data_IF_403735832775
#
_entry.id   IF_403735832775
#
_cell.length_a   1.000
_cell.length_b   1.000
_cell.length_c   1.000
_cell.angle_alpha   90.00
_cell.angle_beta   90.00
_cell.angle_gamma   90.00
#
_symmetry.space_group_name_H-M   'P 1'
#
loop_
_entity.id
_entity.type
_entity.pdbx_description
1 polymer ?
#
# COMPACT_ATOMS: atom_id res chain seq x y z
N UNK A 1 -6.72 11.80 7.88
CA UNK A 1 -6.05 12.90 6.73
C UNK A 1 -7.39 12.99 6.00
N UNK A 2 -7.79 13.93 5.31
CA UNK A 2 -8.74 13.82 3.91
C UNK A 2 -7.73 13.58 2.46
N UNK A 3 -7.91 12.81 2.46
CA UNK A 3 -7.11 12.84 0.85
C UNK A 3 -7.91 12.82 -0.51
N UNK A 4 -8.03 13.74 -1.34
CA UNK A 4 -8.74 12.73 -2.62
C UNK A 4 -8.29 11.93 -3.47
N UNK A 5 -9.43 11.41 -4.27
CA UNK A 5 -8.72 10.18 -5.43
C UNK A 5 -7.57 10.33 -5.97
N UNK A 6 -7.64 11.32 -6.71
CA UNK A 6 -5.80 11.95 -7.23
C UNK A 6 -5.07 12.53 -6.72
N UNK A 7 -5.36 12.33 -5.51
CA UNK A 7 -3.94 12.49 -4.20
C UNK A 7 -3.56 11.25 -4.29
N UNK A 8 -4.08 10.65 -3.59
CA UNK A 8 -4.03 9.12 -3.69
C UNK A 8 -3.24 8.10 -4.65
N UNK A 9 -4.30 8.46 -5.55
CA UNK A 9 -3.46 8.00 -6.98
C UNK A 9 -2.09 8.06 -7.43
N UNK A 10 -1.54 9.28 -6.45
CA UNK A 10 -0.62 9.85 -7.33
C UNK A 10 0.21 9.67 -6.25
N UNK A 11 0.15 9.15 -5.16
CA UNK A 11 1.20 8.76 -4.05
C UNK A 11 1.33 7.84 -3.85
N UNK A 12 0.49 7.10 -4.66
CA UNK A 12 1.07 5.22 -4.63
C UNK A 12 2.54 5.17 -5.35
N UNK A 13 3.06 4.40 -4.63
CA UNK A 13 4.71 3.72 -4.89
C UNK A 13 4.98 2.27 -5.11
N UNK A 14 3.87 1.65 -4.90
CA UNK A 14 3.82 0.38 -4.47
C UNK A 14 2.23 -0.07 -4.62
N UNK A 15 1.91 -1.25 -5.73
CA UNK A 15 0.81 -2.02 -5.50
C UNK A 15 1.15 -3.42 -6.08
N UNK A 16 1.20 -4.22 -5.30
CA UNK A 16 1.26 -5.36 -6.09
C UNK A 16 0.16 -6.25 -6.46
N UNK A 17 -0.25 -5.66 -7.65
CA UNK A 17 -1.29 -6.30 -8.14
C UNK A 17 -0.79 -6.81 -9.38
N UNK A 18 -0.55 -8.57 -9.59
CA UNK A 18 0.32 -8.79 -10.95
C UNK A 18 -1.31 -9.17 -11.49
N UNK A 19 -0.95 -8.89 -13.38
CA UNK A 19 -1.80 -8.55 -14.28
C UNK A 19 -3.37 -9.22 -14.41
N UNK A 20 -4.05 -10.20 -13.12
CA UNK A 20 -5.01 -11.01 -13.02
C UNK A 20 -6.04 -10.64 -12.13
N UNK A 21 -6.09 -9.66 -11.27
CA UNK A 21 -7.28 -9.24 -10.29
C UNK A 21 -6.47 -10.40 -8.89
N UNK A 22 -6.40 -10.26 -8.49
CA UNK A 22 -5.71 -11.36 -7.19
C UNK A 22 -6.91 -10.22 -6.22
N UNK A 23 -7.86 -11.36 -5.61
CA UNK A 23 -8.44 -10.73 -4.59
C UNK A 23 -8.32 -10.12 -3.30
N UNK A 24 -7.23 -9.44 -3.15
CA UNK A 24 -6.46 -8.72 -1.97
C UNK A 24 -5.28 -8.31 -2.14
N UNK A 25 -4.80 -7.39 -1.62
CA UNK A 25 -3.23 -6.88 -1.67
C UNK A 25 -2.90 -5.90 -0.86
N UNK A 26 -1.59 -5.42 -0.63
CA UNK A 26 -1.22 -4.39 -0.22
C UNK A 26 -0.82 -3.54 -0.66
N UNK A 27 -1.02 -2.02 -0.67
CA UNK A 27 -0.71 -0.81 -1.31
C UNK A 27 0.56 -0.01 -0.24
N UNK A 28 1.15 0.43 -0.95
CA UNK A 28 1.99 1.86 -0.19
C UNK A 28 2.42 3.03 -0.40
N UNK A 29 2.18 4.18 -0.05
CA UNK A 29 1.95 5.36 -0.87
C UNK A 29 2.84 6.36 0.52
N UNK A 30 2.90 7.45 -0.04
CA UNK A 30 4.03 8.40 0.23
C UNK A 30 3.05 10.15 -0.33
N UNK A 31 3.24 10.69 0.92
CA UNK A 31 2.34 11.89 0.52
C UNK A 31 3.45 13.14 1.50
N UNK A 32 4.24 13.30 0.67
CA UNK A 32 5.86 14.70 1.30
C UNK A 32 6.70 13.61 2.04
N UNK A 33 6.73 13.88 3.29
CA UNK A 33 7.46 13.15 4.10
C UNK A 33 6.72 11.71 5.01
N UNK A 34 5.95 11.76 4.82
CA UNK A 34 4.51 10.49 5.12
C UNK A 34 4.59 9.63 4.71
N UNK A 35 5.03 8.44 4.94
CA UNK A 35 4.65 6.85 4.35
C UNK A 35 3.10 6.31 4.85
N UNK A 36 2.45 5.80 4.13
CA UNK A 36 1.58 4.65 4.90
C UNK A 36 1.68 3.43 4.25
N UNK A 37 1.01 2.46 4.95
CA UNK A 37 0.88 0.76 4.24
C UNK A 37 -0.59 0.44 4.42
N UNK A 38 -1.55 0.08 3.70
CA UNK A 38 -2.86 -0.58 3.60
C UNK A 38 -3.22 -1.55 3.02
N UNK A 39 -4.33 -2.70 3.43
CA UNK A 39 -4.37 -3.33 2.95
C UNK A 39 -5.23 -2.81 1.68
N UNK A 40 -5.93 -3.90 0.72
CA UNK A 40 -6.77 -3.68 -0.20
C UNK A 40 -7.46 -5.10 -0.49
N UNK A 41 -8.75 -5.32 -0.63
CA UNK A 41 -9.44 -6.28 -1.31
C UNK A 41 -10.54 -5.86 -2.31
N UNK A 42 -10.53 -6.94 -3.11
CA UNK A 42 -11.54 -6.56 -4.23
C UNK A 42 -12.67 -6.96 -3.61
N UNK A 43 -13.43 -7.54 -2.70
CA UNK A 43 -14.57 -7.27 -2.02
C UNK A 43 -14.83 -6.34 -1.19
N UNK A 44 -16.14 -5.65 -1.35
CA UNK A 44 -16.03 -4.54 -1.24
C UNK A 44 -15.81 -3.65 0.56
N UNK A 45 -15.04 -4.66 0.81
CA UNK A 45 -14.92 -4.72 2.54
C UNK A 45 -13.86 -3.97 3.01
N UNK A 46 -12.97 -3.15 2.09
CA UNK A 46 -11.79 -2.53 2.47
C UNK A 46 -11.88 -1.13 1.36
N UNK A 47 -12.05 0.24 2.57
CA UNK A 47 -11.97 1.71 2.22
C UNK A 47 -10.67 1.49 1.09
N UNK A 48 -9.84 1.51 1.26
CA UNK A 48 -8.47 1.95 0.51
C UNK A 48 -8.96 1.24 -0.80
N UNK A 49 -9.33 -0.34 -1.28
CA UNK A 49 -9.40 -0.77 -2.76
C UNK A 49 -10.98 0.38 -3.44
N UNK A 50 -11.57 0.95 -2.37
CA UNK A 50 -12.69 2.05 -2.96
C UNK A 50 -11.71 3.00 -3.68
N UNK A 51 -11.01 3.67 -2.78
CA UNK A 51 -9.83 4.48 -3.30
C UNK A 51 -8.94 4.48 -4.11
N UNK A 52 -8.76 3.15 -4.66
CA UNK A 52 -7.95 3.00 -5.65
C UNK A 52 -8.75 2.58 -6.80
N UNK A 53 -9.86 1.86 -6.90
CA UNK A 53 -10.39 1.55 -8.30
C UNK A 53 -11.71 2.35 -8.71
N UNK A 54 -11.06 4.04 -7.98
CA UNK A 54 -11.87 5.07 -8.15
C UNK A 54 -13.95 4.72 -7.50
N UNK A 55 -14.11 4.03 -6.50
CA UNK A 55 -15.00 3.57 -6.58
C UNK A 55 -15.38 2.21 -7.01
N UNK A 56 -15.95 1.40 -6.30
CA UNK A 56 -16.79 -0.04 -6.99
C UNK A 56 -17.29 -0.04 -8.19
N UNK A 57 -18.34 -1.32 -8.47
CA UNK A 57 -18.88 -1.42 -9.37
C UNK A 57 -20.33 -0.54 -9.45
N UNK A 58 -20.69 0.14 -8.44
CA UNK A 58 -21.65 1.47 -8.79
C UNK A 58 -21.42 2.67 -8.50
N UNK A 59 -21.58 3.42 -9.76
CA UNK A 59 -21.64 5.00 -9.40
C UNK A 59 -21.96 5.72 -8.51
N UNK A 60 -22.35 5.44 -7.31
CA UNK A 60 -22.73 6.42 -6.22
C UNK A 60 -21.67 6.21 -4.96
N UNK A 61 -20.94 7.79 -5.01
CA UNK A 61 -19.83 7.77 -3.94
C UNK A 61 -20.58 8.16 -2.59
N UNK A 62 -20.15 7.97 -1.50
CA UNK A 62 -20.69 8.57 -0.31
C UNK A 62 -19.27 8.71 0.42
N UNK A 63 -18.41 9.59 0.67
CA UNK A 63 -16.70 10.07 1.09
C UNK A 63 -16.77 8.84 1.89
N UNK A 64 -15.78 7.66 1.61
CA UNK A 64 -14.83 7.09 2.05
C UNK A 64 -13.00 7.88 2.36
N UNK A 65 -12.74 7.70 3.44
CA UNK A 65 -11.25 8.05 3.96
C UNK A 65 -10.56 6.80 3.65
N UNK A 66 -9.45 6.47 3.16
CA UNK A 66 -8.57 5.09 3.41
C UNK A 66 -8.45 5.04 4.62
N UNK A 67 -8.27 3.93 4.80
CA UNK A 67 -7.58 2.75 5.72
C UNK A 67 -6.40 2.21 5.61
N UNK A 68 -5.65 2.46 6.91
CA UNK A 68 -4.27 2.02 7.07
C UNK A 68 -3.85 1.50 8.18
N UNK A 69 -3.00 0.59 7.90
CA UNK A 69 -2.62 -0.77 8.94
C UNK A 69 -1.45 -0.07 9.47
N UNK A 70 -0.68 0.88 8.64
CA UNK A 70 0.32 1.55 9.20
C UNK A 70 0.82 2.99 8.45
N UNK A 71 1.59 3.97 9.29
CA UNK A 71 2.03 5.04 9.01
C UNK A 71 3.34 5.46 9.81
N UNK A 72 4.19 5.90 9.42
CA UNK A 72 5.56 6.35 9.33
C UNK A 72 5.99 7.42 8.52
N UNK A 73 7.54 7.29 8.81
CA UNK A 73 8.13 8.55 7.92
C UNK A 73 8.95 7.39 6.84
N UNK A 74 8.85 7.74 5.45
CA UNK A 74 9.80 7.48 4.49
C UNK A 74 11.05 6.62 4.58
N UNK A 75 11.69 6.89 5.76
CA UNK A 75 12.96 6.19 6.01
C UNK A 75 12.95 4.98 6.68
N UNK A 76 11.60 4.93 7.70
CA UNK A 76 10.75 3.87 8.52
C UNK A 76 9.89 2.81 7.39
N UNK A 77 9.18 3.13 5.89
CA UNK A 77 8.72 2.58 5.27
C UNK A 77 10.38 1.88 4.67
N UNK A 78 11.26 2.62 4.10
CA UNK A 78 12.64 1.87 3.75
C UNK A 78 13.44 0.49 4.30
N UNK A 79 12.89 0.92 5.66
CA UNK A 79 13.46 0.23 7.00
C UNK A 79 12.49 -1.41 6.76
N UNK A 80 11.00 -0.95 7.10
CA UNK A 80 9.90 -2.18 6.97
C UNK A 80 10.28 -3.27 6.05
N UNK A 81 10.42 -2.60 4.55
CA UNK A 81 10.49 -3.02 2.55
C UNK A 81 11.92 -3.84 3.28
N UNK A 82 13.05 -3.79 3.56
CA UNK A 82 14.64 -4.39 3.84
C UNK A 82 14.23 -5.53 4.78
N UNK A 83 13.30 -5.48 6.38
CA UNK A 83 13.59 -6.64 6.97
C UNK A 83 12.06 -7.01 6.85
N UNK A 84 11.01 -6.97 6.09
CA UNK A 84 9.94 -7.37 5.54
C UNK A 84 9.07 -7.45 6.79
N UNK A 85 8.97 -6.29 7.33
CA UNK A 85 8.26 -5.73 8.13
C UNK A 85 6.68 -6.44 8.29
N UNK A 86 5.93 -6.60 9.35
CA UNK A 86 4.56 -7.08 9.23
C UNK A 86 3.78 -5.17 9.37
N UNK A 87 3.24 -4.92 8.69
CA UNK A 87 2.24 -3.28 8.73
C UNK A 87 1.60 -3.33 9.98
N UNK A 88 0.76 -4.66 10.27
CA UNK A 88 -0.06 -4.32 11.70
C UNK A 88 0.73 -4.23 13.01
N UNK A 89 2.00 -5.12 12.94
CA UNK A 89 2.79 -5.77 13.92
C UNK A 89 4.23 -5.34 13.48
N UNK A 90 4.75 -3.52 13.04
CA UNK A 90 5.92 -3.75 12.95
C UNK A 90 7.30 -4.04 13.66
N UNK A 91 7.10 -4.70 14.92
CA UNK A 91 8.25 -5.38 15.27
C UNK A 91 8.58 -6.40 15.23
N UNK A 92 7.67 -7.32 14.31
CA UNK A 92 7.65 -8.71 13.36
C UNK A 92 8.28 -8.29 12.16
N UNK A 93 8.93 -9.03 12.34
CA UNK A 93 9.22 -9.87 10.36
C UNK A 93 8.15 -10.72 9.65
N UNK A 94 7.36 -10.54 8.72
CA UNK A 94 5.85 -11.48 8.18
C UNK A 94 6.88 -12.45 8.31
N UNK A 95 6.09 -13.92 8.07
CA UNK A 95 6.33 -15.40 8.02
C UNK A 95 5.34 -15.35 6.90
N UNK A 96 6.56 -16.36 6.28
CA UNK A 96 6.30 -17.34 4.84
C UNK A 96 4.79 -17.81 4.97
N UNK A 97 4.28 -18.54 6.03
CA UNK A 97 3.02 -18.93 6.82
C UNK A 97 1.85 -17.96 6.73
N UNK A 98 1.80 -16.73 6.97
CA UNK A 98 0.94 -15.53 6.82
C UNK A 98 -0.02 -15.32 5.87
N UNK A 99 -0.95 -15.34 6.16
CA UNK A 99 -1.90 -15.88 4.91
C UNK A 99 -1.44 -14.71 3.72
N UNK A 100 -0.83 -13.70 3.79
CA UNK A 100 -0.68 -12.21 2.95
C UNK A 100 0.64 -12.28 2.38
N UNK A 101 1.05 -13.07 2.82
CA UNK A 101 3.09 -13.22 2.95
C UNK A 101 3.23 -12.20 1.62
N UNK A 102 2.98 -13.34 0.63
CA UNK A 102 3.20 -13.21 -1.11
C UNK A 102 2.42 -11.81 -1.49
N UNK A 103 1.91 -11.26 -0.85
CA UNK A 103 0.93 -10.05 -1.42
C UNK A 103 2.77 -8.63 -0.71
N UNK A 104 2.50 -9.05 0.32
CA UNK A 104 3.50 -7.96 1.40
C UNK A 104 4.82 -7.78 0.80
N UNK A 105 5.14 -9.36 0.49
CA UNK A 105 6.89 -9.43 -0.18
C UNK A 105 6.89 -8.85 -1.35
N UNK A 106 5.99 -9.00 -2.12
CA UNK A 106 5.61 -8.24 -4.10
C UNK A 106 5.54 -6.89 -3.86
N UNK A 107 4.88 -6.17 -2.41
CA UNK A 107 4.55 -5.00 -2.66
C UNK A 107 6.17 -4.30 -1.92
N UNK A 108 6.90 -5.10 -0.97
CA UNK A 108 8.01 -4.54 -0.59
C UNK A 108 9.17 -4.28 -1.81
N UNK A 109 9.32 -5.25 -2.37
CA UNK A 109 10.29 -5.16 -3.58
C UNK A 109 10.12 -4.15 -4.10
N UNK A 110 8.62 -3.87 -4.84
CA UNK A 110 8.57 -2.48 -5.26
C UNK A 110 8.84 -1.29 -4.84
N UNK A 111 8.56 -1.40 -3.38
CA UNK A 111 9.06 0.19 -2.44
C UNK A 111 10.22 -0.06 -2.79
N UNK A 112 11.38 -0.98 -2.97
CA UNK A 112 12.88 -1.41 -2.57
C UNK A 112 13.27 -0.57 -4.60
N UNK A 113 12.26 -1.34 -5.41
CA UNK A 113 13.04 -0.83 -6.54
C UNK A 113 12.25 1.22 -6.95
N UNK A 114 11.46 1.40 -6.10
CA UNK A 114 10.75 2.66 -6.14
C UNK A 114 12.28 3.71 -6.08
N UNK A 115 12.35 3.09 -4.34
CA UNK A 115 13.87 4.09 -3.96
C UNK A 115 14.76 3.92 -4.63
N UNK A 116 14.99 2.95 -4.85
CA UNK A 116 16.86 2.48 -5.99
C UNK A 116 16.77 3.21 -7.34
N UNK A 117 15.61 3.64 -8.01
CA UNK A 117 15.59 3.94 -9.17
C UNK A 117 15.57 5.67 -8.90
N UNK A 118 15.10 6.05 -7.75
CA UNK A 118 14.97 7.48 -7.37
C UNK A 118 16.62 7.68 -6.86
N UNK A 119 17.85 6.74 -6.31
CA UNK A 119 19.10 6.83 -5.97
C UNK A 119 19.52 7.71 -7.08
N UNK A 120 19.46 6.59 -7.90
CA UNK A 120 20.49 6.84 -9.39
C UNK A 120 20.32 8.59 -10.27
N UNK A 121 19.21 9.15 -9.98
CA UNK A 121 19.22 10.18 -10.43
C UNK A 121 19.44 11.40 -9.23
N UNK A 122 20.24 11.38 -8.53
CA UNK A 122 21.31 12.39 -7.74
C UNK A 122 22.27 12.68 -8.11
#
# INVERSE_FOLDING_TARGET
MRITRDQFQQSIIAQADDEDYEESGYVACVFGDLAMIGHYSHCSCFATFEALCGGGISDWFDEGEPSWDWSGSVDELKSMAERWADPAMPDREADESDYDYCHLVSMYKQVQEHFDAHEVNQ
#
